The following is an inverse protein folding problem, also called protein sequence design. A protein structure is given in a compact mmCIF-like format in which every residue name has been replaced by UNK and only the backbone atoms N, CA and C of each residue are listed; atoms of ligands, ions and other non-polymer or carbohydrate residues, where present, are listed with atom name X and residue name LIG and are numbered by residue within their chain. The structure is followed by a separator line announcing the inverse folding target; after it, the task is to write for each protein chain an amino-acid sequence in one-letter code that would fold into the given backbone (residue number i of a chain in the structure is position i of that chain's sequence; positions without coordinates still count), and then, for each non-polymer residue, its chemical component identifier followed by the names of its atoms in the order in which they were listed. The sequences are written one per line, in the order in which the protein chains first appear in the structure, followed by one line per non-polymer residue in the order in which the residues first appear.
data_IF_408844257008
#
_entry.id   IF_408844257008
#
_cell.length_a   1.000
_cell.length_b   1.000
_cell.length_c   1.000
_cell.angle_alpha   90.00
_cell.angle_beta   90.00
_cell.angle_gamma   90.00
#
_symmetry.space_group_name_H-M   'P 1'
#
loop_
_entity.id
_entity.type
_entity.pdbx_description
1 polymer ?
#
# COMPACT_ATOMS: atom_id res chain seq x y z
N UNK A 1 -8.30 1.87 -3.32
CA UNK A 1 -9.11 2.55 -2.62
C UNK A 1 -7.81 2.22 -1.16
N UNK A 2 -7.83 2.99 0.01
CA UNK A 2 -6.78 2.24 1.22
C UNK A 2 -8.05 1.81 2.02
N UNK A 3 -7.90 0.46 2.69
CA UNK A 3 -8.58 0.63 3.77
C UNK A 3 -7.60 0.23 5.07
N UNK A 4 -8.16 0.44 6.40
CA UNK A 4 -7.52 0.64 7.56
C UNK A 4 -6.71 1.92 7.83
N UNK A 5 -5.93 2.45 9.09
CA UNK A 5 -5.27 3.36 9.18
C UNK A 5 -4.43 4.00 9.29
N UNK A 6 -3.76 5.22 8.62
CA UNK A 6 -1.79 5.24 8.94
C UNK A 6 -2.06 6.10 10.00
N UNK A 7 -0.95 5.77 11.04
CA UNK A 7 -0.87 5.93 12.11
C UNK A 7 0.66 6.67 12.46
N UNK A 8 1.75 7.10 11.22
CA UNK A 8 2.94 7.52 11.72
C UNK A 8 3.62 6.34 12.55
N UNK A 9 3.51 5.22 12.43
CA UNK A 9 4.68 3.65 13.23
C UNK A 9 5.75 3.64 12.18
N UNK A 10 6.75 3.79 12.70
CA UNK A 10 8.07 3.76 11.91
C UNK A 10 8.95 2.67 12.93
N UNK A 11 8.39 2.57 14.19
CA UNK A 11 9.18 1.26 14.71
C UNK A 11 9.60 0.25 14.17
N UNK A 12 11.17 0.17 14.10
CA UNK A 12 11.50 -1.12 13.11
C UNK A 12 11.40 -1.03 11.53
N UNK A 13 10.94 0.31 11.22
CA UNK A 13 10.37 0.24 9.55
C UNK A 13 11.82 0.35 8.31
N UNK A 14 11.37 0.05 7.30
CA UNK A 14 12.48 0.02 6.49
C UNK A 14 13.12 1.73 6.08
N UNK A 15 12.16 2.58 6.75
CA UNK A 15 12.14 4.01 6.43
C UNK A 15 13.33 4.17 7.49
N UNK A 16 12.92 4.12 8.96
CA UNK A 16 13.96 4.06 9.78
C UNK A 16 15.40 3.43 9.70
N UNK A 17 15.88 2.09 8.83
CA UNK A 17 16.45 1.45 8.59
C UNK A 17 17.54 2.24 7.43
N UNK A 18 16.67 2.43 6.40
CA UNK A 18 17.47 3.57 4.90
C UNK A 18 17.98 4.43 5.58
N UNK A 19 17.32 5.36 6.16
CA UNK A 19 17.32 6.72 6.28
C UNK A 19 19.02 6.79 7.44
N UNK A 20 18.18 6.07 8.98
CA UNK A 20 19.38 6.68 9.58
C UNK A 20 20.50 4.85 10.06
N UNK A 21 20.02 4.28 9.45
CA UNK A 21 21.13 3.10 9.52
C UNK A 21 20.96 2.02 10.77
N UNK A 22 19.31 2.16 11.36
CA UNK A 22 19.24 1.85 12.70
C UNK A 22 17.86 0.97 12.33
N UNK A 23 17.69 -0.19 13.07
CA UNK A 23 16.53 -0.74 14.02
C UNK A 23 16.03 -0.03 15.01
N UNK A 24 15.47 0.69 15.36
CA UNK A 24 14.83 1.54 16.46
C UNK A 24 13.74 1.62 16.42
N UNK A 25 12.97 2.46 17.26
CA UNK A 25 11.81 3.25 17.82
C UNK A 25 10.95 2.01 18.35
N UNK A 26 9.82 2.39 18.56
CA UNK A 26 8.72 1.40 19.85
C UNK A 26 7.89 0.54 18.68
N UNK A 27 7.90 -0.41 18.92
CA UNK A 27 6.75 -0.96 17.77
C UNK A 27 5.28 -0.85 18.58
N UNK A 28 4.40 -0.72 17.46
CA UNK A 28 2.84 -0.34 17.58
C UNK A 28 1.95 -1.83 18.39
N UNK A 29 1.30 -1.44 19.18
CA UNK A 29 0.37 -2.78 19.50
C UNK A 29 -0.45 -3.11 18.31
N UNK A 30 -0.71 -4.23 18.11
CA UNK A 30 -1.31 -5.09 17.39
C UNK A 30 -2.82 -5.83 17.28
N UNK A 31 -3.73 -5.22 17.08
CA UNK A 31 -5.12 -5.44 17.17
C UNK A 31 -5.26 -6.79 16.01
N UNK A 32 -5.85 -7.93 16.65
CA UNK A 32 -6.19 -9.25 16.12
C UNK A 32 -7.58 -8.71 15.82
N UNK A 33 -8.48 -8.48 16.06
CA UNK A 33 -9.87 -8.02 15.94
C UNK A 33 -9.55 -7.60 13.77
N UNK A 34 -9.18 -5.99 14.65
CA UNK A 34 -9.23 -5.21 13.53
C UNK A 34 -8.29 -5.69 12.32
N UNK A 35 -7.07 -6.62 12.34
CA UNK A 35 -6.75 -7.51 11.74
C UNK A 35 -7.45 -8.08 11.19
N UNK A 36 -8.41 -9.28 11.69
CA UNK A 36 -8.87 -10.44 11.20
C UNK A 36 -10.43 -9.45 10.44
N UNK A 37 -10.94 -8.57 10.51
CA UNK A 37 -11.39 -7.84 9.86
C UNK A 37 -11.42 -7.94 8.43
N UNK A 38 -9.99 -6.94 8.68
CA UNK A 38 -9.66 -6.71 6.95
C UNK A 38 -9.73 -7.69 6.43
N UNK A 39 -9.08 -8.70 6.60
CA UNK A 39 -9.16 -10.16 5.91
C UNK A 39 -10.62 -10.88 5.49
N UNK A 40 -11.42 -10.49 6.38
CA UNK A 40 -12.99 -11.00 6.25
C UNK A 40 -13.42 -9.83 4.90
N UNK A 41 -12.82 -9.00 5.10
CA UNK A 41 -13.63 -7.93 4.25
C UNK A 41 -13.13 -8.06 2.72
N UNK A 42 -11.70 -8.14 2.88
CA UNK A 42 -10.73 -8.68 1.43
C UNK A 42 -11.09 -9.78 0.77
N UNK A 43 -11.24 -11.24 1.46
CA UNK A 43 -11.74 -13.05 1.45
C UNK A 43 -13.04 -12.50 0.21
N UNK A 44 -13.96 -11.80 1.21
CA UNK A 44 -15.21 -11.88 0.62
C UNK A 44 -15.64 -11.19 -0.07
N UNK A 45 -15.09 -10.04 -0.64
CA UNK A 45 -15.17 -8.82 -1.39
C UNK A 45 -14.96 -9.60 -2.62
N UNK A 46 -13.54 -10.15 -2.53
CA UNK A 46 -12.84 -11.29 -3.80
C UNK A 46 -13.68 -12.22 -4.04
N UNK A 47 -14.60 -12.57 -3.15
CA UNK A 47 -15.51 -13.72 -3.45
C UNK A 47 -16.72 -13.38 -4.51
N UNK A 48 -17.35 -11.87 -3.97
CA UNK A 48 -17.73 -11.86 -5.12
C UNK A 48 -17.83 -11.01 -6.12
N UNK A 49 -16.45 -11.07 -6.37
CA UNK A 49 -15.69 -10.33 -7.47
C UNK A 49 -15.94 -9.06 -7.92
N UNK A 50 -16.23 -8.19 -6.64
CA UNK A 50 -15.74 -6.80 -6.51
C UNK A 50 -13.94 -6.44 -7.16
N UNK A 51 -13.33 -7.52 -6.56
CA UNK A 51 -12.12 -6.57 -6.92
C UNK A 51 -11.11 -7.37 -7.45
N UNK A 52 -10.74 -6.31 -8.60
CA UNK A 52 -9.89 -6.51 -9.63
C UNK A 52 -8.20 -6.59 -9.25
N UNK A 53 -7.91 -6.02 -8.18
CA UNK A 53 -6.92 -6.59 -7.29
C UNK A 53 -6.77 -5.87 -5.55
N UNK A 54 -5.76 -6.61 -5.29
CA UNK A 54 -5.66 -6.47 -3.67
C UNK A 54 -4.39 -6.45 -3.02
N UNK A 55 -3.95 -5.81 -2.26
CA UNK A 55 -2.21 -5.63 -1.84
C UNK A 55 -2.05 -5.44 -0.26
N UNK A 56 -1.94 -6.58 0.49
CA UNK A 56 -1.45 -5.76 1.64
C UNK A 56 -0.43 -4.48 2.12
N UNK A 57 -0.38 -3.44 3.31
CA UNK A 57 0.40 -2.35 3.21
C UNK A 57 1.50 -2.64 4.36
N UNK A 58 2.68 -2.82 4.37
CA UNK A 58 3.67 -3.41 4.85
C UNK A 58 4.91 -2.75 4.70
N UNK A 59 5.98 -3.26 4.64
CA UNK A 59 7.66 -2.64 4.59
C UNK A 59 7.51 -1.27 3.62
N UNK A 60 7.87 -0.33 3.80
CA UNK A 60 7.93 0.63 3.09
C UNK A 60 6.95 1.17 2.57
N UNK A 61 5.48 0.93 3.52
CA UNK A 61 4.29 2.21 3.34
C UNK A 61 3.58 1.92 1.88
N UNK A 62 2.47 2.73 2.15
CA UNK A 62 1.58 2.81 1.22
C UNK A 62 2.22 3.03 -0.19
N UNK A 63 3.41 4.16 -0.09
CA UNK A 63 4.10 4.32 -1.02
C UNK A 63 4.67 3.66 -2.11
N UNK A 64 5.63 2.54 -1.14
CA UNK A 64 6.47 1.24 -2.07
C UNK A 64 5.13 0.19 -2.12
N UNK A 65 3.91 0.09 -1.36
CA UNK A 65 2.74 -0.88 -2.00
C UNK A 65 2.25 -0.67 -3.39
N UNK A 66 2.13 0.71 -3.71
CA UNK A 66 1.45 0.85 -4.87
C UNK A 66 2.26 1.13 -6.00
N UNK A 67 3.73 1.20 -5.59
CA UNK A 67 4.50 0.73 -6.58
C UNK A 67 5.17 -0.34 -7.15
N UNK A 68 4.91 -1.18 -6.31
CA UNK A 68 5.06 -2.53 -6.46
C UNK A 68 3.36 -3.15 -7.49
N UNK A 69 1.89 -2.98 -6.94
CA UNK A 69 1.23 -2.64 -7.86
C UNK A 69 1.44 -2.46 -9.27
N UNK A 70 2.18 -1.54 -9.38
CA UNK A 70 2.52 -0.42 -10.71
C UNK A 70 3.24 -1.33 -11.71
N UNK A 71 4.04 -1.71 -10.88
CA UNK A 71 5.45 -2.59 -12.04
C UNK A 71 4.71 -3.60 -12.13
N UNK A 72 4.17 -4.41 -11.46
CA UNK A 72 3.61 -5.90 -11.66
C UNK A 72 2.42 -5.75 -12.48
N UNK A 73 1.08 -4.56 -12.93
CA UNK A 73 0.63 -4.68 -13.70
C UNK A 73 0.78 -3.77 -14.81
N UNK A 74 2.17 -3.47 -15.07
CA UNK A 74 2.49 -2.41 -16.25
C UNK A 74 1.73 -1.33 -16.61
N UNK A 75 0.67 -0.69 -15.65
CA UNK A 75 -0.08 0.45 -15.06
C UNK A 75 0.23 1.56 -14.21
N UNK A 76 0.50 3.00 -14.85
CA UNK A 76 0.13 3.74 -13.66
C UNK A 76 -0.56 4.23 -12.45
N UNK A 77 0.01 5.51 -11.52
CA UNK A 77 -1.37 5.06 -10.55
C UNK A 77 -1.07 6.72 -10.29
N UNK A 78 -2.47 7.37 -10.24
CA UNK A 78 -2.18 8.91 -9.56
C UNK A 78 -3.07 8.69 -8.38
N UNK A 79 -2.36 8.67 -6.59
CA UNK A 79 -3.00 8.45 -5.51
C UNK A 79 -2.42 9.69 -4.88
N UNK A 80 -3.46 9.90 -4.16
CA UNK A 80 -3.67 11.41 -2.98
C UNK A 80 -3.83 10.98 -1.75
N UNK A 81 -2.98 10.42 -1.01
CA UNK A 81 -3.04 9.74 0.30
C UNK A 81 -3.52 10.76 1.76
N UNK A 82 -4.42 10.98 2.33
CA UNK A 82 -4.82 11.32 3.64
C UNK A 82 -3.41 11.41 4.76
N UNK A 83 -2.50 12.14 5.32
CA UNK A 83 -1.55 11.68 5.95
C UNK A 83 -1.42 13.13 7.15
N UNK A 84 -1.11 12.84 7.92
CA UNK A 84 -0.80 13.84 9.21
C UNK A 84 0.75 14.49 8.96
N UNK A 85 2.03 13.25 8.59
CA UNK A 85 2.66 14.22 8.07
C UNK A 85 2.99 13.68 6.16
N UNK A 86 3.95 14.27 4.72
CA UNK A 86 3.78 13.77 4.04
C UNK A 86 5.01 12.80 4.38
N UNK A 87 5.80 11.86 4.96
CA UNK A 87 6.53 11.26 5.00
C UNK A 87 5.67 9.55 5.58
N UNK A 88 4.28 9.80 5.91
CA UNK A 88 3.65 8.77 6.29
C UNK A 88 2.72 7.91 5.18
N UNK A 89 3.45 8.29 4.26
CA UNK A 89 3.27 7.47 2.95
C UNK A 89 4.33 6.80 3.16
N UNK A 90 4.86 6.19 3.77
CA UNK A 90 5.72 5.17 4.12
C UNK A 90 5.72 4.77 5.26
N UNK A 91 4.85 5.35 6.27
CA UNK A 91 4.63 4.49 7.64
C UNK A 91 4.07 3.28 7.60
N UNK A 92 4.65 2.47 8.47
CA UNK A 92 4.47 0.77 8.37
C UNK A 92 3.18 0.30 9.51
N UNK A 93 2.44 1.07 9.94
CA UNK A 93 0.90 0.85 10.32
C UNK A 93 0.63 -0.47 9.72
N UNK A 94 -0.09 -1.19 10.65
CA UNK A 94 -0.94 -2.78 10.20
C UNK A 94 -1.86 -2.72 10.00
N UNK A 95 -2.60 -3.68 9.79
CA UNK A 95 -4.12 -3.37 9.41
C UNK A 95 -4.27 -2.84 8.25
N UNK A 96 -3.60 -2.78 6.96
CA UNK A 96 -3.98 -1.93 6.06
C UNK A 96 -4.04 -2.51 4.78
N UNK A 97 -4.87 -2.60 3.59
CA UNK A 97 -4.55 -2.80 2.53
C UNK A 97 -5.35 -1.85 1.39
N UNK A 98 -4.64 -2.29 0.19
CA UNK A 98 -5.02 -1.31 -1.15
C UNK A 98 -5.79 -2.04 -1.57
N UNK A 99 -6.91 -1.95 -2.19
CA UNK A 99 -8.07 -2.54 -3.14
C UNK A 99 -8.29 -2.01 -4.49
N UNK A 100 -8.37 -2.59 -5.70
CA UNK A 100 -8.56 -2.01 -6.81
C UNK A 100 -9.78 -2.37 -7.04
N UNK A 101 -11.01 -1.95 -6.86
CA UNK A 101 -12.48 -2.04 -6.81
C UNK A 101 -12.89 -0.83 -8.49
N UNK A 102 -14.24 -1.39 -9.23
CA UNK A 102 -14.72 -0.63 -10.34
C UNK A 102 -15.24 0.76 -9.96
N UNK A 103 -15.91 1.64 -10.51
CA UNK A 103 -16.04 2.82 -10.16
C UNK A 103 -17.57 1.64 -9.95
N UNK A 104 -18.51 0.90 -10.65
CA UNK A 104 -19.40 0.17 -10.26
C UNK A 104 -19.75 -0.33 -8.71
N UNK A 105 -18.41 -0.99 -8.67
CA UNK A 105 -18.54 -1.99 -7.19
C UNK A 105 -17.94 -0.98 -5.89
N UNK A 106 -17.50 -0.10 -6.08
CA UNK A 106 -16.89 0.95 -5.28
C UNK A 106 -17.94 1.36 -4.12
N UNK A 107 -19.46 1.57 -4.25
CA UNK A 107 -19.91 1.49 -2.92
C UNK A 107 -20.62 0.28 -2.08
N UNK A 108 -20.35 -0.82 -3.00
CA UNK A 108 -20.22 -1.93 -2.33
C UNK A 108 -19.43 -2.12 -1.23
N UNK A 109 -18.38 -2.01 -1.73
CA UNK A 109 -17.31 -2.14 -0.97
C UNK A 109 -17.04 -1.62 0.33
N UNK A 110 -17.20 -0.21 0.20
CA UNK A 110 -17.38 1.19 1.30
C UNK A 110 -18.11 0.61 1.85
N UNK A 111 -19.31 -0.02 1.59
CA UNK A 111 -20.58 -0.23 3.18
C UNK A 111 -19.95 -1.56 3.34
N UNK A 112 -19.19 -2.61 2.92
CA UNK A 112 -18.48 -3.75 3.30
C UNK A 112 -17.89 -3.39 4.72
N UNK A 113 -16.86 -2.39 4.17
CA UNK A 113 -15.85 -2.10 5.23
C UNK A 113 -16.19 -1.32 6.36
N UNK A 114 -17.34 -0.34 5.92
CA UNK A 114 -17.97 0.50 7.11
C UNK A 114 -18.88 -0.41 8.19
N UNK A 115 -19.92 -1.87 7.25
CA UNK A 115 -19.94 -2.66 7.95
C UNK A 115 -19.71 -3.34 9.10
N UNK A 116 -17.87 -3.73 9.00
CA UNK A 116 -17.10 -4.21 9.62
C UNK A 116 -16.20 -3.14 10.41
N UNK A 117 -16.61 -1.91 10.79
CA UNK A 117 -16.19 -0.79 11.15
C UNK A 117 -14.88 -0.66 11.28
N UNK A 118 -14.09 -0.98 9.38
CA UNK A 118 -13.03 -0.26 9.02
C UNK A 118 -13.42 1.10 8.63
N UNK A 119 -12.60 1.72 8.86
CA UNK A 119 -12.01 2.92 7.80
C UNK A 119 -11.77 2.72 6.77
N UNK A 120 -12.30 3.02 5.46
CA UNK A 120 -11.77 2.70 4.04
C UNK A 120 -12.03 4.61 3.06
N UNK A 121 -11.07 4.97 2.51
CA UNK A 121 -10.95 5.85 1.89
C UNK A 121 -10.59 5.88 0.14
N UNK A 122 -11.06 6.36 -0.67
CA UNK A 122 -10.63 6.43 -1.94
C UNK A 122 -9.92 7.50 -2.35
N UNK A 123 -8.16 6.56 -2.37
CA UNK A 123 -6.98 7.78 -2.32
C UNK A 123 -6.81 7.95 -3.93
N UNK A 124 -7.27 7.26 -4.76
CA UNK A 124 -7.01 7.89 -6.26
C UNK A 124 -7.37 6.51 -7.66
N UNK A 125 -6.95 6.67 -9.07
CA UNK A 125 -6.63 5.98 -9.60
C UNK A 125 -5.84 5.04 -10.70
N UNK A 126 -5.94 4.55 -10.84
CA UNK A 126 -4.86 3.56 -11.94
C UNK A 126 -4.90 4.15 -13.57
N UNK A 127 -4.02 4.35 -14.05
CA UNK A 127 -3.62 4.84 -15.23
C UNK A 127 -2.57 5.77 -15.34
N UNK A 128 -2.05 5.90 -16.55
CA UNK A 128 -0.85 7.28 -17.34
C UNK A 128 0.72 6.11 -17.03
N UNK A 129 1.24 6.84 -17.31
CA UNK A 129 2.87 5.76 -17.32
C UNK A 129 4.01 6.32 -16.27
N UNK A 130 3.24 6.65 -15.02
CA UNK A 130 3.71 7.39 -13.46
C UNK A 130 3.47 6.93 -12.62
N UNK A 131 3.82 6.44 -11.61
CA UNK A 131 3.82 6.40 -10.00
C UNK A 131 3.59 7.35 -9.67
N UNK A 132 2.47 8.10 -8.94
CA UNK A 132 2.52 9.40 -8.01
C UNK A 132 1.55 8.98 -6.78
N UNK A 133 2.42 9.51 -6.03
CA UNK A 133 1.70 9.33 -4.12
C UNK A 133 2.12 10.37 -4.12
N UNK A 134 1.35 11.44 -3.33
CA UNK A 134 1.44 12.70 -3.17
C UNK A 134 2.10 13.63 -3.78
N UNK A 135 3.03 13.81 -3.10
CA UNK A 135 4.40 14.90 -3.69
C UNK A 135 5.70 13.94 -4.41
N UNK A 136 5.61 12.26 -4.18
CA UNK A 136 6.57 11.24 -4.45
C UNK A 136 6.08 10.78 -6.16
N UNK A 137 7.23 11.04 -7.08
CA UNK A 137 6.53 10.94 -8.10
C UNK A 137 7.88 9.98 -9.20
N UNK A 138 7.83 8.81 -9.78
CA UNK A 138 8.39 8.23 -10.52
C UNK A 138 8.18 7.93 -12.05
N UNK A 139 8.92 7.90 -12.99
CA UNK A 139 8.09 7.25 -14.06
C UNK A 139 7.83 5.33 -14.03
N UNK A 140 7.06 5.20 -14.69
CA UNK A 140 6.35 3.46 -14.28
C UNK A 140 7.60 2.57 -14.63
N UNK A 141 8.42 3.11 -15.95
CA UNK A 141 9.40 2.14 -16.57
C UNK A 141 10.54 2.31 -15.28
N UNK A 142 10.62 3.32 -14.65
CA UNK A 142 12.10 3.15 -13.75
C UNK A 142 11.10 2.09 -12.60
N UNK A 143 10.04 2.71 -12.74
CA UNK A 143 9.81 1.78 -10.79
C UNK A 143 9.76 -0.25 -11.27
N UNK A 144 9.72 -0.13 -12.85
CA UNK A 144 9.90 -1.70 -13.18
C UNK A 144 10.98 -2.06 -13.21
N UNK A 145 11.68 -1.36 -13.78
CA UNK A 145 13.13 -1.87 -13.75
C UNK A 145 13.88 -2.02 -11.79
N UNK A 146 13.48 -1.37 -11.20
CA UNK A 146 13.99 -1.18 -9.98
C UNK A 146 13.47 -2.59 -9.71
N UNK A 147 11.87 -2.62 -9.20
CA UNK A 147 11.35 -4.04 -9.23
C UNK A 147 12.11 -5.21 -9.31
N UNK A 148 12.50 -5.30 -10.83
CA UNK A 148 12.55 -6.60 -12.07
C UNK A 148 14.02 -7.11 -11.69
N UNK A 149 14.84 -5.88 -11.82
CA UNK A 149 15.82 -5.92 -12.11
C UNK A 149 17.01 -5.91 -10.59
N UNK A 150 16.76 -5.12 -10.06
CA UNK A 150 17.76 -5.17 -8.68
C UNK A 150 18.48 -5.58 -7.88
N UNK A 151 17.32 -6.87 -7.42
CA UNK A 151 17.77 -8.37 -7.00
C UNK A 151 18.73 -9.01 -7.94
N UNK A 152 18.62 -9.31 -9.35
CA UNK A 152 19.55 -9.88 -9.93
C UNK A 152 20.52 -8.98 -10.21
N UNK A 153 21.28 -7.81 -10.31
CA UNK A 153 22.16 -6.98 -10.41
C UNK A 153 22.99 -6.71 -9.58
N UNK A 154 22.16 -6.90 -8.06
CA UNK A 154 23.08 -6.93 -6.73
C UNK A 154 23.38 -8.19 -6.80
N UNK A 155 23.24 -9.75 -7.00
CA UNK A 155 23.74 -10.69 -6.77
C UNK A 155 25.03 -11.16 -7.44
N UNK A 156 24.63 -10.37 -9.13
CA UNK A 156 25.53 -10.43 -10.06
C UNK A 156 26.92 -9.58 -9.91
N UNK A 157 26.80 -8.39 -8.75
CA UNK A 157 28.06 -8.39 -8.23
C UNK A 157 28.87 -9.00 -7.58
N UNK A 158 28.32 -9.64 -6.85
CA UNK A 158 28.95 -11.17 -5.66
C UNK A 158 29.20 -12.01 -6.67
N UNK A 159 28.97 -12.12 -7.80
CA UNK A 159 29.82 -13.33 -8.72
C UNK A 159 31.61 -12.96 -9.36
#
# INVERSE_FOLDING_TARGET
MLVGETKGEFGGSLYIKELFGETAGRLPSFDYKTELKLWELVIEANREGLLASAKDVNVGGIAVALSKMAAVSGKGIDAKVSVESSRDIFDESQSRALLEVSDADLEEVLDMASGLGLRAEVIGKIGGDRVKVNNVELPLEKVKDVYFNTFRRTIEQDL
#
